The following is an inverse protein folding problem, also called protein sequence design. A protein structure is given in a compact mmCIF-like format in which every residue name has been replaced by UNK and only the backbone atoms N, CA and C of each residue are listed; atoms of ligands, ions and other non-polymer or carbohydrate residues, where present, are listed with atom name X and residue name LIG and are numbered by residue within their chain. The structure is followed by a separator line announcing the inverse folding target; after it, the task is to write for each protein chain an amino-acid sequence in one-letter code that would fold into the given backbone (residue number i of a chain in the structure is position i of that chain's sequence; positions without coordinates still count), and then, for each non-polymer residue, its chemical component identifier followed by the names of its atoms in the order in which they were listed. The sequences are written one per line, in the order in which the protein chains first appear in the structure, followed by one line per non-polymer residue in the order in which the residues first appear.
data_IF_203737459703
#
_entry.id   IF_203737459703
#
_cell.length_a   1.000
_cell.length_b   1.000
_cell.length_c   1.000
_cell.angle_alpha   90.00
_cell.angle_beta   90.00
_cell.angle_gamma   90.00
#
_symmetry.space_group_name_H-M   'P 1'
#
loop_
_entity.id
_entity.type
_entity.pdbx_description
1 polymer ?
#
# COMPACT_ATOMS: atom_id res chain seq x y z
N UNK A 1 -14.79 -16.48 -39.58
CA UNK A 1 -15.30 -17.10 -38.63
C UNK A 1 -16.67 -16.70 -39.01
N UNK A 2 -18.35 -17.82 -38.90
CA UNK A 2 -19.54 -16.82 -38.82
C UNK A 2 -20.39 -16.98 -37.77
N UNK A 3 -20.35 -15.19 -37.55
CA UNK A 3 -21.21 -14.64 -36.29
C UNK A 3 -22.18 -16.24 -35.58
N UNK A 4 -22.45 -17.05 -34.64
CA UNK A 4 -23.68 -17.80 -34.55
C UNK A 4 -24.67 -16.52 -34.04
N UNK A 5 -25.61 -16.40 -35.04
CA UNK A 5 -26.91 -15.83 -34.19
C UNK A 5 -27.86 -16.18 -33.58
N UNK A 6 -28.27 -15.67 -32.15
CA UNK A 6 -28.51 -15.87 -31.21
C UNK A 6 -30.41 -16.26 -31.59
N UNK A 7 -30.68 -17.62 -31.28
CA UNK A 7 -32.40 -18.38 -31.76
C UNK A 7 -33.23 -16.85 -31.09
N UNK A 8 -33.84 -16.64 -31.51
CA UNK A 8 -35.18 -15.89 -30.41
C UNK A 8 -35.73 -16.91 -29.94
N UNK A 9 -36.25 -16.61 -28.68
CA UNK A 9 -37.08 -17.40 -27.75
C UNK A 9 -38.12 -17.29 -28.19
N UNK A 10 -39.08 -18.26 -27.50
CA UNK A 10 -40.53 -18.64 -27.74
C UNK A 10 -41.28 -17.47 -27.12
N UNK A 11 -40.91 -17.35 -26.08
CA UNK A 11 -41.35 -16.40 -25.02
C UNK A 11 -41.07 -14.47 -24.90
N UNK A 12 -39.95 -14.00 -26.28
CA UNK A 12 -39.61 -12.89 -26.49
C UNK A 12 -40.47 -11.86 -27.19
N UNK A 13 -41.56 -12.64 -27.87
CA UNK A 13 -42.64 -12.53 -28.83
C UNK A 13 -44.48 -11.73 -27.74
N UNK A 14 -44.28 -12.68 -26.87
CA UNK A 14 -45.14 -12.26 -25.67
C UNK A 14 -45.39 -11.08 -24.67
N UNK A 15 -46.41 -10.41 -24.93
CA UNK A 15 -45.88 -9.18 -23.97
C UNK A 15 -47.41 -9.01 -22.76
N UNK A 16 -46.70 -9.85 -21.97
CA UNK A 16 -47.82 -10.57 -20.78
C UNK A 16 -48.02 -9.22 -20.09
N UNK A 17 -49.19 -8.26 -20.29
CA UNK A 17 -49.46 -7.15 -19.59
C UNK A 17 -49.69 -7.54 -17.72
N UNK A 18 -48.44 -7.91 -17.31
CA UNK A 18 -48.03 -7.90 -15.65
C UNK A 18 -48.29 -6.66 -15.22
N UNK A 19 -49.55 -6.20 -14.29
CA UNK A 19 -50.39 -5.20 -13.70
C UNK A 19 -48.88 -4.16 -13.71
N UNK A 20 -49.51 -2.85 -13.95
CA UNK A 20 -48.70 -1.86 -14.17
C UNK A 20 -48.02 -1.35 -12.72
N UNK A 21 -48.36 -2.07 -12.11
CA UNK A 21 -48.31 -1.51 -10.45
C UNK A 21 -46.76 -2.29 -10.20
N UNK A 22 -46.15 -3.60 -10.61
CA UNK A 22 -45.56 -4.22 -10.05
C UNK A 22 -43.80 -3.46 -10.77
N UNK A 23 -43.79 -2.98 -11.73
CA UNK A 23 -42.73 -2.09 -12.09
C UNK A 23 -42.41 -0.94 -10.92
N UNK A 24 -43.57 -0.35 -10.34
CA UNK A 24 -43.20 0.46 -9.23
C UNK A 24 -43.21 0.13 -8.15
N UNK A 25 -43.25 -1.40 -8.12
CA UNK A 25 -43.22 -1.60 -6.60
C UNK A 25 -41.77 -2.43 -6.56
N UNK A 26 -40.97 -2.84 -8.04
CA UNK A 26 -39.78 -2.83 -7.92
C UNK A 26 -38.47 -1.95 -8.13
N UNK A 27 -39.08 -0.64 -8.33
CA UNK A 27 -38.68 0.42 -8.79
C UNK A 27 -38.21 1.00 -6.99
N UNK A 28 -39.41 0.71 -6.21
CA UNK A 28 -38.45 0.91 -4.51
C UNK A 28 -38.11 -0.20 -3.81
N UNK A 29 -38.01 -1.35 -4.38
CA UNK A 29 -37.34 -2.41 -4.40
C UNK A 29 -35.67 -1.84 -3.79
N UNK A 30 -35.40 -2.11 -2.23
CA UNK A 30 -34.22 -1.97 -1.86
C UNK A 30 -32.80 -3.53 -2.91
N UNK A 31 -33.23 -3.96 -3.53
CA UNK A 31 -32.85 -5.22 -4.21
C UNK A 31 -33.13 -4.87 -6.10
N UNK A 32 -32.40 -3.85 -6.37
CA UNK A 32 -32.85 -3.23 -7.42
C UNK A 32 -31.99 -3.72 -8.64
N UNK A 33 -32.06 -3.59 -9.92
CA UNK A 33 -31.28 -4.35 -10.96
C UNK A 33 -29.66 -4.03 -10.88
N UNK A 34 -29.45 -2.58 -10.53
CA UNK A 34 -27.85 -2.57 -10.05
C UNK A 34 -27.22 -3.53 -9.24
N UNK A 35 -28.14 -3.54 -8.42
CA UNK A 35 -27.56 -4.46 -7.21
C UNK A 35 -27.65 -6.49 -7.14
N UNK A 36 -28.46 -6.21 -8.21
CA UNK A 36 -28.53 -7.94 -8.91
C UNK A 36 -27.04 -8.12 -9.53
N UNK A 37 -26.40 -6.96 -10.46
CA UNK A 37 -25.96 -7.04 -11.22
C UNK A 37 -24.43 -6.86 -10.70
N UNK A 38 -24.15 -6.27 -9.52
CA UNK A 38 -23.04 -6.01 -8.55
C UNK A 38 -23.14 -7.95 -7.90
N UNK A 39 -24.21 -8.11 -7.54
CA UNK A 39 -23.80 -9.67 -6.75
C UNK A 39 -23.58 -10.48 -8.12
N UNK A 40 -23.87 -10.62 -9.15
CA UNK A 40 -23.90 -11.47 -10.25
C UNK A 40 -22.03 -11.09 -10.45
N UNK A 41 -21.81 -10.04 -10.25
CA UNK A 41 -20.10 -9.28 -10.68
C UNK A 41 -19.60 -10.22 -9.70
N UNK A 42 -20.00 -10.31 -8.18
CA UNK A 42 -18.62 -10.52 -7.01
C UNK A 42 -18.58 -12.03 -7.26
N UNK A 43 -19.64 -13.00 -8.10
CA UNK A 43 -19.52 -14.15 -7.72
C UNK A 43 -18.64 -15.21 -8.57
N UNK A 44 -18.59 -14.37 -10.05
CA UNK A 44 -17.71 -14.59 -11.39
C UNK A 44 -16.51 -14.77 -11.26
N UNK A 45 -16.25 -16.04 -11.64
CA UNK A 45 -14.58 -16.30 -12.11
C UNK A 45 -13.91 -15.22 -12.41
N UNK A 46 -12.89 -14.58 -11.96
CA UNK A 46 -12.05 -13.82 -12.77
C UNK A 46 -11.45 -14.45 -14.16
N UNK A 47 -11.73 -13.34 -15.11
CA UNK A 47 -11.03 -13.86 -16.52
C UNK A 47 -9.39 -14.05 -16.34
N UNK A 48 -8.54 -14.78 -16.82
CA UNK A 48 -7.12 -14.86 -17.15
C UNK A 48 -6.33 -13.49 -17.25
N UNK A 49 -6.90 -12.88 -17.99
CA UNK A 49 -6.50 -11.48 -17.95
C UNK A 49 -6.32 -10.71 -16.59
N UNK A 50 -7.24 -10.53 -15.97
CA UNK A 50 -7.71 -10.05 -14.68
C UNK A 50 -6.48 -10.62 -13.39
N UNK A 51 -7.19 -12.08 -13.25
CA UNK A 51 -5.85 -13.04 -12.70
C UNK A 51 -4.35 -12.47 -12.70
N UNK A 52 -4.07 -12.25 -14.36
CA UNK A 52 -2.37 -11.78 -14.64
C UNK A 52 -2.37 -10.33 -14.10
N UNK A 53 -3.41 -9.15 -13.90
CA UNK A 53 -2.82 -7.76 -13.67
C UNK A 53 -2.72 -8.00 -12.07
N UNK A 54 -3.63 -8.75 -11.69
CA UNK A 54 -3.53 -8.72 -10.00
C UNK A 54 -2.28 -9.44 -9.70
N UNK A 55 -2.13 -10.61 -10.09
CA UNK A 55 -0.49 -11.01 -10.12
C UNK A 55 0.85 -9.94 -10.25
N UNK A 56 0.34 -9.15 -11.32
CA UNK A 56 1.85 -8.45 -11.29
C UNK A 56 1.50 -6.91 -10.10
N UNK A 57 -0.18 -6.57 -9.81
CA UNK A 57 -0.05 -5.92 -8.75
C UNK A 57 0.84 -6.65 -7.41
N UNK A 58 0.36 -7.87 -7.43
CA UNK A 58 0.77 -7.93 -5.99
C UNK A 58 2.59 -8.08 -5.96
N UNK A 59 3.12 -8.32 -6.83
CA UNK A 59 4.72 -8.52 -7.46
C UNK A 59 4.90 -7.15 -7.47
N UNK A 60 4.45 -6.21 -7.38
CA UNK A 60 4.50 -4.83 -7.38
C UNK A 60 4.81 -4.45 -5.96
N UNK A 61 4.00 -4.66 -5.06
CA UNK A 61 3.75 -4.22 -3.78
C UNK A 61 5.01 -4.66 -3.39
N UNK A 62 5.42 -5.95 -3.04
CA UNK A 62 6.05 -6.96 -2.83
C UNK A 62 7.63 -7.16 -3.15
N UNK A 63 8.81 -6.76 -2.57
CA UNK A 63 10.42 -7.15 -2.99
C UNK A 63 10.04 -8.27 -3.62
N UNK A 64 9.88 -8.97 -3.34
CA UNK A 64 9.35 -10.43 -4.01
C UNK A 64 10.22 -11.70 -3.47
N UNK A 65 9.95 -13.25 -3.45
CA UNK A 65 10.50 -13.90 -2.45
C UNK A 65 11.72 -14.21 -2.11
N UNK A 66 12.86 -13.81 -3.71
CA UNK A 66 14.12 -13.55 -3.35
C UNK A 66 14.93 -12.82 -2.12
N UNK A 67 13.63 -11.79 -1.22
CA UNK A 67 13.84 -10.57 -0.65
C UNK A 67 12.75 -10.80 0.28
N UNK A 68 12.53 -11.96 0.80
CA UNK A 68 11.57 -12.36 1.71
C UNK A 68 9.98 -11.94 1.87
N UNK A 69 9.52 -11.63 0.84
CA UNK A 69 8.35 -11.00 0.37
C UNK A 69 8.21 -9.52 1.02
N UNK A 70 9.47 -9.14 0.98
CA UNK A 70 9.49 -7.36 2.25
C UNK A 70 8.56 -6.79 1.43
N UNK A 71 7.41 -6.23 1.98
CA UNK A 71 6.31 -5.06 1.64
C UNK A 71 6.64 -3.74 1.81
N UNK A 72 6.47 -2.79 0.64
CA UNK A 72 6.86 -1.50 0.20
C UNK A 72 5.37 -0.99 1.27
N UNK A 73 6.20 0.20 2.10
CA UNK A 73 5.30 1.17 3.09
C UNK A 73 4.47 2.30 2.37
N UNK A 74 3.40 2.76 2.18
CA UNK A 74 3.33 4.53 1.85
C UNK A 74 4.15 5.05 2.13
N UNK A 75 4.36 5.93 1.53
CA UNK A 75 5.45 7.27 1.30
C UNK A 75 4.49 8.38 2.00
N UNK A 76 4.55 8.66 3.70
CA UNK A 76 4.15 9.10 4.39
C UNK A 76 5.24 10.66 4.23
N UNK A 77 4.86 11.88 4.22
CA UNK A 77 6.02 13.26 4.93
C UNK A 77 6.97 12.77 5.47
N UNK A 78 6.54 11.97 6.54
CA UNK A 78 7.53 12.13 7.54
C UNK A 78 8.81 10.66 7.31
N UNK A 79 8.16 9.61 6.53
CA UNK A 79 9.28 8.56 6.55
C UNK A 79 10.13 9.30 5.20
N UNK A 80 9.58 10.24 4.21
CA UNK A 80 10.23 11.05 3.13
C UNK A 80 11.05 11.75 3.81
N UNK A 81 10.95 12.30 4.50
CA UNK A 81 12.18 13.44 4.99
C UNK A 81 13.09 12.65 6.34
N UNK A 82 13.11 11.68 6.69
CA UNK A 82 13.80 10.32 7.30
C UNK A 82 14.53 9.60 6.34
N UNK A 83 14.04 9.30 5.17
CA UNK A 83 15.36 8.68 3.75
C UNK A 83 15.72 9.66 3.20
N UNK A 84 15.21 11.20 3.13
CA UNK A 84 16.27 11.89 2.61
C UNK A 84 17.68 12.81 3.67
N UNK A 85 17.17 12.74 4.75
CA UNK A 85 18.45 12.77 5.78
C UNK A 85 19.31 11.90 5.44
N UNK A 86 18.93 10.60 5.44
CA UNK A 86 19.93 8.83 5.78
C UNK A 86 20.68 9.25 3.92
N UNK A 87 19.90 9.82 3.60
CA UNK A 87 20.62 9.89 2.09
C UNK A 87 21.65 11.28 1.57
N UNK A 88 21.49 12.07 2.81
CA UNK A 88 22.35 13.21 2.98
C UNK A 88 22.99 13.13 4.65
N UNK A 89 23.46 11.86 4.88
CA UNK A 89 24.23 11.68 6.20
C UNK A 89 25.75 11.97 6.16
N UNK A 90 26.22 12.16 4.45
CA UNK A 90 27.51 12.70 4.64
C UNK A 90 27.85 14.26 4.98
N UNK A 91 26.87 14.98 5.08
CA UNK A 91 26.62 16.08 5.41
C UNK A 91 26.43 16.77 7.21
N UNK A 92 25.69 15.94 7.60
CA UNK A 92 25.64 15.89 8.52
C UNK A 92 26.61 16.04 9.56
N UNK A 93 27.75 15.25 9.89
CA UNK A 93 28.40 15.23 10.51
C UNK A 93 30.20 15.37 9.81
N UNK A 94 30.83 17.01 10.08
CA UNK A 94 32.27 17.09 9.37
C UNK A 94 33.30 15.81 9.51
N UNK A 95 33.21 15.36 10.27
CA UNK A 95 34.01 14.04 10.50
C UNK A 95 33.77 12.65 10.44
N UNK A 96 32.43 12.36 10.00
CA UNK A 96 32.06 11.20 9.63
C UNK A 96 32.13 10.94 8.12
N UNK A 97 32.96 10.42 7.46
CA UNK A 97 32.67 10.45 5.88
C UNK A 97 32.06 9.28 5.31
N UNK A 98 31.10 8.92 4.82
CA UNK A 98 30.54 8.20 4.71
C UNK A 98 30.89 7.69 2.92
N UNK A 99 30.70 6.20 2.14
CA UNK A 99 30.38 6.45 0.92
C UNK A 99 29.60 6.93 -0.02
N UNK A 100 29.93 7.27 -1.01
CA UNK A 100 28.82 8.35 -1.68
C UNK A 100 27.52 7.30 -2.41
N UNK A 101 26.28 7.67 -2.23
CA UNK A 101 25.28 6.60 -2.23
C UNK A 101 25.39 6.27 -4.11
N UNK A 102 24.83 5.17 -4.54
CA UNK A 102 24.81 4.94 -5.81
C UNK A 102 23.51 5.31 -6.45
N UNK A 103 22.55 6.23 -6.09
CA UNK A 103 21.41 6.65 -6.39
C UNK A 103 20.81 7.60 -6.25
N UNK A 104 20.30 8.61 -6.63
CA UNK A 104 19.80 9.91 -5.84
C UNK A 104 17.85 9.48 -5.75
N UNK A 105 17.48 8.19 -5.77
CA UNK A 105 16.09 7.95 -5.78
C UNK A 105 16.17 7.32 -4.69
N UNK A 106 14.98 7.90 -3.54
CA UNK A 106 14.60 6.72 -2.51
C UNK A 106 14.47 5.28 -2.93
N UNK A 107 14.32 4.74 -2.06
CA UNK A 107 13.75 3.14 -2.15
C UNK A 107 12.49 2.87 -2.22
N UNK A 108 12.14 2.07 -3.15
CA UNK A 108 11.05 1.46 -3.42
C UNK A 108 10.44 0.92 -2.06
N UNK A 109 11.24 -0.29 -1.46
CA UNK A 109 10.70 -1.02 -0.98
C UNK A 109 12.06 -0.97 0.45
N UNK A 110 11.02 -1.14 1.46
CA UNK A 110 11.94 -0.99 2.80
C UNK A 110 10.91 -1.28 4.13
N UNK A 111 11.80 -0.94 5.04
CA UNK A 111 11.05 -1.37 6.47
C UNK A 111 11.79 -0.28 7.30
N UNK A 112 10.92 0.10 7.85
CA UNK A 112 11.46 1.20 9.65
C UNK A 112 11.44 0.06 10.69
N UNK A 113 12.69 0.13 11.00
CA UNK A 113 13.03 -0.45 13.00
C UNK A 113 13.64 0.01 13.75
N UNK A 114 13.37 -0.36 14.87
CA UNK A 114 14.47 -0.29 15.55
C UNK A 114 15.11 -1.12 16.19
N UNK A 115 16.61 -0.87 17.62
CA UNK A 115 17.66 -1.32 17.69
C UNK A 115 16.88 -1.99 19.04
N UNK A 116 17.05 -3.36 19.16
CA UNK A 116 16.94 -3.59 20.53
C UNK A 116 18.54 -4.29 20.71
N UNK A 117 18.79 -3.15 22.03
CA UNK A 117 19.81 -3.44 22.75
C UNK A 117 19.91 -4.63 23.81
N UNK A 118 21.32 -5.06 23.59
CA UNK A 118 21.57 -6.09 24.40
C UNK A 118 21.68 -5.80 26.38
N UNK A 119 21.71 -6.48 26.82
CA UNK A 119 21.56 -6.29 28.32
C UNK A 119 23.11 -6.39 29.34
N UNK A 120 23.78 -6.26 28.39
CA UNK A 120 25.20 -6.67 28.81
C UNK A 120 25.71 -5.38 28.60
N UNK A 121 25.35 -4.42 27.51
CA UNK A 121 25.90 -3.00 27.56
C UNK A 121 25.35 -1.93 27.86
N UNK A 122 24.82 -2.00 29.44
CA UNK A 122 24.28 -0.37 29.79
C UNK A 122 24.40 0.88 29.86
N UNK A 123 25.59 1.00 29.79
CA UNK A 123 25.99 2.45 30.44
C UNK A 123 27.15 2.63 28.50
N UNK A 124 27.34 2.33 27.81
CA UNK A 124 27.62 3.30 26.35
C UNK A 124 26.88 2.90 25.26
N UNK A 125 26.60 1.66 25.22
CA UNK A 125 25.51 1.76 23.91
C UNK A 125 24.11 2.02 23.63
N UNK A 126 23.44 2.15 24.90
CA UNK A 126 22.01 2.36 25.19
C UNK A 126 21.19 3.95 25.91
N UNK A 127 20.60 3.95 24.24
CA UNK A 127 20.02 5.21 24.94
C UNK A 127 18.44 5.42 26.13
N UNK A 128 18.35 6.15 27.01
CA UNK A 128 17.47 6.76 27.78
C UNK A 128 16.70 6.86 27.21
N UNK A 129 15.28 6.42 28.49
CA UNK A 129 13.30 6.80 27.53
C UNK A 129 13.33 8.14 26.98
N UNK A 130 14.37 9.26 27.54
CA UNK A 130 13.57 10.34 26.86
C UNK A 130 14.76 11.22 25.51
N UNK A 131 15.77 10.05 25.33
CA UNK A 131 16.61 10.35 24.18
C UNK A 131 15.94 9.31 23.19
N UNK A 132 14.95 8.32 23.21
CA UNK A 132 14.48 7.80 21.98
C UNK A 132 13.33 8.57 21.30
N UNK A 133 13.23 8.64 20.23
CA UNK A 133 12.12 9.41 19.36
C UNK A 133 11.14 7.91 18.79
N UNK A 134 10.59 8.96 17.76
CA UNK A 134 10.01 8.03 17.33
C UNK A 134 10.75 8.16 15.35
N UNK A 135 11.09 9.29 15.52
CA UNK A 135 11.56 8.90 13.77
C UNK A 135 13.36 9.76 13.89
N UNK A 136 14.14 9.42 13.01
CA UNK A 136 15.25 9.78 12.69
C UNK A 136 15.63 11.18 13.23
N UNK A 137 14.84 12.12 12.31
CA UNK A 137 15.04 13.84 12.40
C UNK A 137 14.82 14.52 13.42
N UNK A 138 13.56 13.59 14.61
CA UNK A 138 13.77 13.59 15.97
C UNK A 138 14.50 13.86 16.63
N UNK A 139 15.56 12.14 16.24
CA UNK A 139 16.35 12.28 17.12
C UNK A 139 17.69 13.09 17.00
N UNK A 140 17.53 13.45 15.94
CA UNK A 140 19.03 14.39 15.33
C UNK A 140 18.52 15.90 15.69
N UNK A 141 17.54 16.01 15.94
CA UNK A 141 16.89 17.76 16.45
C UNK A 141 16.96 17.61 17.79
N UNK A 142 16.75 16.62 18.31
CA UNK A 142 16.85 16.52 20.34
C UNK A 142 18.25 16.29 20.06
N UNK A 143 18.90 16.06 19.72
CA UNK A 143 20.86 15.96 19.69
C UNK A 143 21.27 17.47 19.87
N UNK A 144 20.81 18.02 18.62
CA UNK A 144 20.88 19.28 18.17
C UNK A 144 20.53 20.40 19.19
N UNK A 145 19.67 20.05 19.53
CA UNK A 145 19.28 21.07 20.50
C UNK A 145 20.07 20.91 22.24
N UNK A 146 20.10 20.13 22.09
CA UNK A 146 20.88 19.14 23.61
C UNK A 146 22.21 19.87 23.32
N UNK A 147 22.73 19.94 22.27
CA UNK A 147 24.52 20.61 22.06
C UNK A 147 24.48 22.06 22.06
N UNK A 148 23.49 22.08 21.67
CA UNK A 148 23.15 24.18 21.91
C UNK A 148 23.19 24.53 23.15
N UNK A 149 22.17 23.95 24.27
CA UNK A 149 22.21 24.14 25.28
C UNK A 149 23.03 23.81 26.39
N UNK A 150 24.09 23.23 26.27
CA UNK A 150 25.69 22.57 27.11
C UNK A 150 26.26 23.64 26.43
#
# INVERSE_FOLDING_TARGET
MPLIKKKKGVLDDVKIKISPDIDKIVANAVVGPAIEKNIGQCMRDKKAGEKKKERKAARQETAGKGWFDMKSPEMTEEIKRDLEVIQMRGALDPKAHYKKNSSNELPKHFQIGTVIETKADFYSGRLTNKERKRTIVDELLAEYDSKRKA
#
